data_IF_003891203137
#
_entry.id   IF_003891203137
#
_cell.length_a   1.000
_cell.length_b   1.000
_cell.length_c   1.000
_cell.angle_alpha   90.00
_cell.angle_beta   90.00
_cell.angle_gamma   90.00
#
_symmetry.space_group_name_H-M   'P 1'
#
loop_
_entity.id
_entity.type
_entity.pdbx_description
1 polymer ?
#
# COMPACT_ATOMS: atom_id res chain seq x y z
N UNK A 1 -19.71 -1.50 -27.93
CA UNK A 1 -18.43 -1.89 -27.20
C UNK A 1 -19.22 -3.40 -26.94
N UNK A 2 -20.51 -3.88 -26.77
CA UNK A 2 -20.80 -5.37 -26.97
C UNK A 2 -20.75 -6.24 -27.96
N UNK A 3 -20.98 -5.74 -28.97
CA UNK A 3 -20.89 -6.75 -30.18
C UNK A 3 -19.60 -7.34 -30.91
N UNK A 4 -18.61 -6.85 -30.12
CA UNK A 4 -17.12 -6.96 -30.82
C UNK A 4 -16.85 -8.67 -29.90
N UNK A 5 -17.32 -8.51 -29.14
CA UNK A 5 -16.97 -9.60 -28.33
C UNK A 5 -18.25 -11.15 -28.79
N UNK A 6 -19.41 -10.55 -28.84
CA UNK A 6 -20.21 -11.66 -29.96
C UNK A 6 -19.47 -12.16 -31.02
N UNK A 7 -19.05 -10.83 -31.74
CA UNK A 7 -18.46 -11.52 -33.18
C UNK A 7 -16.87 -11.73 -33.13
N UNK A 8 -16.22 -11.37 -32.43
CA UNK A 8 -15.12 -12.33 -32.39
C UNK A 8 -15.38 -13.73 -31.45
N UNK A 9 -16.11 -13.70 -30.68
CA UNK A 9 -16.27 -15.30 -30.21
C UNK A 9 -16.91 -16.29 -31.20
N UNK A 10 -17.97 -15.62 -31.94
CA UNK A 10 -18.59 -16.32 -33.28
C UNK A 10 -17.38 -16.60 -33.90
N UNK A 11 -16.29 -15.54 -34.41
CA UNK A 11 -15.09 -16.08 -35.42
C UNK A 11 -14.65 -16.84 -34.93
N UNK A 12 -13.96 -16.95 -33.54
CA UNK A 12 -13.28 -17.77 -32.87
C UNK A 12 -13.91 -19.51 -33.06
N UNK A 13 -15.25 -19.30 -32.61
CA UNK A 13 -15.62 -20.82 -32.42
C UNK A 13 -15.88 -21.27 -34.21
N UNK A 14 -16.58 -20.42 -35.45
CA UNK A 14 -16.65 -20.64 -36.65
C UNK A 14 -15.24 -21.36 -37.38
N UNK A 15 -14.24 -21.29 -37.40
CA UNK A 15 -13.02 -21.31 -37.73
C UNK A 15 -12.66 -22.30 -36.80
N UNK A 16 -12.43 -22.23 -35.59
CA UNK A 16 -12.06 -23.38 -34.79
C UNK A 16 -10.41 -24.14 -34.74
N UNK A 17 -9.69 -22.90 -35.47
CA UNK A 17 -8.52 -22.97 -35.56
C UNK A 17 -7.63 -21.47 -35.11
N UNK A 18 -6.13 -21.26 -35.36
CA UNK A 18 -5.34 -20.35 -34.91
C UNK A 18 -5.94 -19.15 -35.70
N UNK A 19 -5.79 -18.15 -35.49
CA UNK A 19 -6.74 -16.71 -36.44
C UNK A 19 -5.91 -15.68 -35.80
N UNK A 20 -6.40 -14.36 -36.62
CA UNK A 20 -5.94 -12.81 -36.01
C UNK A 20 -6.91 -12.17 -36.56
N UNK A 21 -7.75 -11.37 -36.15
CA UNK A 21 -8.51 -10.38 -36.53
C UNK A 21 -8.12 -9.19 -35.74
N UNK A 22 -8.52 -8.22 -36.95
CA UNK A 22 -7.83 -6.23 -36.62
C UNK A 22 -8.72 -6.13 -37.02
N UNK A 23 -9.14 -5.13 -36.31
CA UNK A 23 -9.97 -3.99 -36.60
C UNK A 23 -9.31 -2.43 -36.63
N UNK A 24 -9.23 -2.34 -38.11
CA UNK A 24 -8.51 -1.26 -38.76
C UNK A 24 -8.57 0.17 -38.06
N UNK A 25 -9.52 0.56 -37.66
CA UNK A 25 -10.38 1.51 -37.14
C UNK A 25 -10.01 1.82 -35.74
N UNK A 26 -9.55 0.75 -34.66
CA UNK A 26 -8.97 0.94 -33.29
C UNK A 26 -7.58 0.90 -33.47
N UNK A 27 -7.32 -0.29 -34.17
CA UNK A 27 -5.57 -0.79 -34.56
C UNK A 27 -5.72 -1.64 -33.04
N UNK A 28 -7.05 -2.32 -33.04
CA UNK A 28 -6.90 -3.28 -32.08
C UNK A 28 -6.71 -5.06 -32.69
N UNK A 29 -5.73 -5.24 -32.53
CA UNK A 29 -5.54 -7.02 -33.15
C UNK A 29 -6.35 -8.15 -31.85
N UNK A 30 -6.74 -8.87 -32.13
CA UNK A 30 -6.51 -9.99 -31.11
C UNK A 30 -6.32 -11.63 -32.20
N UNK A 31 -5.35 -11.79 -31.56
CA UNK A 31 -4.91 -13.45 -31.81
C UNK A 31 -5.30 -14.39 -31.25
N UNK A 32 -5.86 -15.64 -31.46
CA UNK A 32 -5.79 -17.08 -30.70
C UNK A 32 -5.26 -18.21 -31.14
N UNK A 33 -4.65 -18.91 -30.47
CA UNK A 33 -4.23 -20.11 -30.99
C UNK A 33 -5.27 -21.15 -30.72
N UNK A 34 -5.31 -22.10 -31.08
CA UNK A 34 -5.62 -23.73 -30.60
C UNK A 34 -5.87 -24.38 -29.33
N UNK A 35 -4.91 -24.16 -28.28
CA UNK A 35 -5.16 -24.15 -27.44
C UNK A 35 -5.57 -23.44 -26.28
N UNK A 36 -6.01 -22.00 -26.88
CA UNK A 36 -6.54 -21.26 -26.02
C UNK A 36 -8.34 -21.52 -26.57
N UNK A 37 -8.54 -21.90 -27.46
CA UNK A 37 -10.23 -22.33 -27.80
C UNK A 37 -10.16 -23.71 -27.06
N UNK A 38 -9.48 -24.55 -27.06
CA UNK A 38 -9.94 -25.64 -25.96
C UNK A 38 -9.72 -25.49 -24.90
N UNK A 39 -9.81 -24.37 -24.31
CA UNK A 39 -9.72 -24.46 -22.87
C UNK A 39 -10.78 -23.72 -22.40
N UNK A 40 -11.74 -23.35 -23.67
CA UNK A 40 -12.99 -22.97 -23.17
C UNK A 40 -14.30 -24.14 -23.08
N UNK A 41 -13.81 -25.48 -24.12
CA UNK A 41 -14.86 -26.34 -24.40
C UNK A 41 -14.08 -27.24 -23.45
N UNK A 42 -13.78 -27.39 -22.02
CA UNK A 42 -13.89 -28.19 -20.93
C UNK A 42 -14.32 -29.72 -20.64
N UNK A 43 -15.32 -29.74 -22.02
CA UNK A 43 -16.44 -30.70 -21.33
C UNK A 43 -15.98 -32.11 -21.48
N UNK A 44 -14.62 -32.20 -22.19
CA UNK A 44 -14.24 -33.51 -22.05
C UNK A 44 -12.93 -34.50 -21.10
N UNK A 45 -12.71 -33.22 -20.51
CA UNK A 45 -11.70 -33.51 -19.30
C UNK A 45 -11.92 -34.23 -18.23
N UNK A 46 -11.47 -35.37 -17.37
CA UNK A 46 -11.32 -36.36 -16.76
C UNK A 46 -11.56 -34.95 -15.13
N UNK A 47 -11.80 -35.48 -14.00
CA UNK A 47 -12.28 -35.08 -13.05
C UNK A 47 -11.01 -33.89 -12.36
N UNK A 48 -9.79 -35.34 -12.61
CA UNK A 48 -8.55 -34.89 -12.20
C UNK A 48 -7.57 -33.77 -12.89
N UNK A 49 -8.13 -33.67 -14.40
CA UNK A 49 -7.89 -32.75 -14.94
C UNK A 49 -8.35 -31.41 -14.98
N UNK A 50 -9.56 -31.59 -14.74
CA UNK A 50 -10.26 -30.57 -14.21
C UNK A 50 -9.97 -29.24 -12.65
N UNK A 51 -9.39 -30.17 -12.09
CA UNK A 51 -8.97 -29.84 -10.62
C UNK A 51 -7.83 -29.60 -10.93
N UNK A 52 -6.90 -29.91 -11.33
CA UNK A 52 -5.62 -29.39 -11.91
C UNK A 52 -5.87 -27.98 -12.61
N UNK A 53 -6.17 -27.90 -13.48
CA UNK A 53 -6.44 -26.85 -14.62
C UNK A 53 -7.07 -25.43 -13.88
N UNK A 54 -7.95 -25.76 -12.55
CA UNK A 54 -8.61 -24.48 -11.84
C UNK A 54 -7.52 -24.45 -11.00
N UNK A 55 -6.42 -25.29 -10.05
CA UNK A 55 -5.58 -25.15 -9.00
C UNK A 55 -4.48 -24.14 -9.96
N UNK A 56 -4.35 -24.44 -10.82
CA UNK A 56 -3.25 -23.35 -12.11
C UNK A 56 -3.78 -21.80 -12.12
N UNK A 57 -5.24 -22.25 -11.98
CA UNK A 57 -5.70 -20.57 -12.74
C UNK A 57 -5.62 -20.02 -11.20
N UNK A 58 -6.15 -21.14 -9.78
CA UNK A 58 -5.97 -19.75 -8.74
C UNK A 58 -4.24 -19.78 -8.46
N UNK A 59 -3.24 -20.14 -8.53
CA UNK A 59 -2.20 -19.83 -8.48
C UNK A 59 -1.66 -19.11 -8.76
N UNK A 60 -2.07 -18.85 -10.49
CA UNK A 60 -1.61 -17.68 -11.26
C UNK A 60 -2.25 -16.30 -10.54
N UNK A 61 -3.64 -16.89 -10.88
CA UNK A 61 -3.97 -15.71 -9.86
C UNK A 61 -4.03 -14.69 -8.74
N UNK A 62 -3.31 -15.67 -7.72
CA UNK A 62 -2.38 -15.47 -6.52
C UNK A 62 -0.69 -14.57 -6.66
N UNK A 63 -0.25 -15.34 -8.09
CA UNK A 63 0.96 -14.53 -8.02
C UNK A 63 0.36 -13.64 -9.18
N UNK A 64 -0.56 -12.80 -10.12
CA UNK A 64 -0.72 -12.00 -10.30
C UNK A 64 -1.51 -10.74 -9.20
N UNK A 65 -2.01 -11.03 -8.39
CA UNK A 65 -2.53 -10.18 -6.86
C UNK A 65 -1.24 -10.13 -6.32
N UNK A 66 -0.42 -10.65 -6.18
CA UNK A 66 1.50 -10.56 -5.30
C UNK A 66 2.16 -9.54 -6.11
N UNK A 67 1.85 -9.66 -7.67
CA UNK A 67 2.94 -8.75 -8.06
C UNK A 67 2.27 -7.23 -8.44
N UNK A 68 0.77 -7.38 -8.98
CA UNK A 68 0.32 -6.19 -8.92
C UNK A 68 0.37 -5.23 -7.55
N UNK A 69 -0.36 -5.93 -6.46
CA UNK A 69 -0.11 -5.52 -5.55
C UNK A 69 1.00 -4.74 -4.84
N UNK A 70 1.82 -5.85 -4.97
CA UNK A 70 3.39 -5.08 -4.32
C UNK A 70 3.97 -3.82 -5.56
N UNK A 71 3.07 -4.03 -6.14
CA UNK A 71 4.39 -2.65 -7.56
C UNK A 71 3.25 -1.78 -7.38
N UNK A 72 2.07 -1.71 -7.16
CA UNK A 72 1.25 -0.97 -6.84
C UNK A 72 1.17 -0.43 -5.66
N UNK A 73 1.72 -0.73 -4.54
CA UNK A 73 1.70 -0.43 -3.43
C UNK A 73 3.19 0.29 -2.89
N UNK A 74 4.10 0.10 -4.15
CA UNK A 74 5.14 0.40 -3.70
C UNK A 74 5.07 1.78 -4.69
N UNK A 75 4.59 1.97 -5.87
CA UNK A 75 4.16 3.29 -6.41
C UNK A 75 3.59 4.26 -5.85
N UNK A 76 2.47 3.61 -5.29
CA UNK A 76 1.38 4.50 -4.20
C UNK A 76 2.25 5.52 -3.13
N UNK A 77 3.27 4.43 -2.00
CA UNK A 77 4.08 4.64 -1.32
C UNK A 77 5.17 5.94 -1.25
N UNK A 78 5.70 5.81 -2.31
CA UNK A 78 6.48 6.52 -3.41
C UNK A 78 5.81 7.71 -3.55
N UNK A 79 5.04 7.77 -4.14
CA UNK A 79 3.89 8.96 -4.63
C UNK A 79 3.69 10.04 -3.57
N UNK A 80 3.61 9.35 -2.39
CA UNK A 80 3.28 9.84 -1.25
C UNK A 80 4.42 10.63 -0.65
N UNK A 81 4.90 9.53 -0.55
CA UNK A 81 6.56 10.14 0.03
C UNK A 81 7.53 11.16 -0.31
N UNK A 82 7.43 10.76 -1.76
CA UNK A 82 8.25 12.25 -2.79
C UNK A 82 7.55 12.74 -3.49
N UNK A 83 6.24 12.02 -4.75
CA UNK A 83 5.81 13.02 -5.38
C UNK A 83 5.87 14.86 -5.17
N UNK A 84 5.71 15.03 -3.90
CA UNK A 84 5.59 16.51 -3.30
C UNK A 84 7.17 17.23 -3.83
N UNK A 85 8.09 16.52 -4.40
CA UNK A 85 9.20 17.08 -4.40
C UNK A 85 9.48 18.16 -5.80
N UNK A 86 8.07 17.71 -6.79
CA UNK A 86 8.52 18.87 -7.60
C UNK A 86 7.70 19.96 -7.06
N UNK A 87 7.27 20.30 -6.10
CA UNK A 87 6.62 21.26 -5.88
C UNK A 87 7.54 22.41 -5.27
N UNK A 88 8.45 22.06 -4.45
CA UNK A 88 10.16 22.55 -4.13
C UNK A 88 10.91 23.61 -5.13
N UNK A 89 11.04 23.00 -6.01
CA UNK A 89 11.87 23.79 -7.71
C UNK A 89 10.95 24.40 -8.31
N UNK A 90 9.34 24.28 -8.09
CA UNK A 90 7.72 25.39 -8.80
C UNK A 90 8.18 26.60 -8.06
N UNK A 91 8.23 26.51 -6.68
CA UNK A 91 7.81 27.12 -5.69
C UNK A 91 8.76 28.10 -5.58
N UNK A 92 9.92 27.69 -5.60
CA UNK A 92 11.66 27.86 -5.62
C UNK A 92 11.00 29.26 -7.19
N UNK A 93 11.13 28.17 -8.36
CA UNK A 93 10.92 29.07 -9.40
C UNK A 93 9.94 30.53 -9.57
N UNK A 94 8.85 30.45 -8.98
CA UNK A 94 7.62 31.23 -8.67
C UNK A 94 8.22 32.46 -7.91
N UNK A 95 9.08 32.14 -6.84
CA UNK A 95 9.46 33.18 -5.63
C UNK A 95 10.62 33.86 -6.56
N UNK A 96 11.46 33.39 -7.46
CA UNK A 96 12.35 33.96 -8.77
C UNK A 96 11.79 34.90 -9.11
N UNK A 97 10.24 34.54 -9.62
CA UNK A 97 9.29 35.19 -10.74
C UNK A 97 8.62 36.60 -10.19
N UNK A 98 9.49 36.81 -8.55
CA UNK A 98 8.76 38.03 -7.77
C UNK A 98 7.19 37.51 -6.98
N UNK A 99 7.01 36.35 -7.00
CA UNK A 99 5.63 35.95 -6.07
C UNK A 99 6.33 35.41 -4.18
N UNK A 100 6.59 36.97 -4.19
CA UNK A 100 6.89 36.74 -2.60
C UNK A 100 6.07 35.94 -1.65
N UNK A 101 4.80 35.97 -2.09
CA UNK A 101 3.52 35.63 -0.38
C UNK A 101 3.39 34.44 -0.65
N UNK A 102 4.11 33.10 -1.49
CA UNK A 102 4.34 31.86 -1.32
C UNK A 102 4.81 31.29 0.08
N UNK A 103 4.75 31.39 1.02
CA UNK A 103 5.44 31.10 2.17
C UNK A 103 5.86 29.27 1.89
N UNK A 104 7.00 28.92 2.00
CA UNK A 104 7.84 27.33 1.88
C UNK A 104 7.89 26.76 3.51
N UNK A 105 7.29 27.64 4.39
CA UNK A 105 6.56 26.90 5.95
C UNK A 105 5.56 25.94 5.83
N UNK A 106 4.69 26.70 4.97
CA UNK A 106 3.78 25.82 4.80
C UNK A 106 3.38 24.45 3.98
N UNK A 107 4.60 24.85 2.65
CA UNK A 107 5.05 22.88 2.18
C UNK A 107 5.80 22.32 3.22
N UNK A 108 6.69 22.73 3.72
CA UNK A 108 7.37 21.88 5.02
C UNK A 108 6.94 21.66 6.04
N UNK A 109 5.48 22.32 6.13
CA UNK A 109 4.61 21.69 7.26
C UNK A 109 3.05 20.70 6.68
N UNK A 110 3.19 21.02 6.02
CA UNK A 110 2.12 19.45 4.74
C UNK A 110 2.84 18.34 4.40
N UNK A 111 4.05 18.47 4.65
CA UNK A 111 4.75 17.33 4.14
C UNK A 111 6.21 17.05 5.12
N UNK A 112 5.82 16.83 6.33
CA UNK A 112 6.83 16.38 7.54
C UNK A 112 8.20 16.07 7.05
N UNK A 113 8.14 14.74 6.00
CA UNK A 113 8.78 13.65 5.85
C UNK A 113 10.02 14.38 4.69
N UNK A 114 9.79 15.67 4.09
CA UNK A 114 10.54 16.17 3.31
C UNK A 114 10.92 17.27 3.64
N UNK A 115 10.16 18.35 4.04
CA UNK A 115 9.97 19.93 4.84
C UNK A 115 11.02 19.66 5.70
N UNK A 116 10.89 18.58 6.90
CA UNK A 116 11.78 18.66 8.34
C UNK A 116 13.40 18.19 8.17
N UNK A 117 13.74 17.53 7.08
CA UNK A 117 14.95 17.35 6.50
C UNK A 117 15.41 18.41 5.66
N UNK A 118 14.64 19.01 4.81
CA UNK A 118 15.11 20.86 4.50
C UNK A 118 14.90 21.55 5.36
N UNK A 119 14.34 22.02 6.07
CA UNK A 119 14.34 22.94 7.25
C UNK A 119 16.05 22.48 8.26
N UNK A 120 15.98 21.23 8.53
CA UNK A 120 17.54 21.05 9.13
C UNK A 120 18.90 21.62 8.45
N UNK A 121 19.10 21.19 6.87
CA UNK A 121 19.44 21.52 6.20
C UNK A 121 19.65 22.36 5.71
N UNK A 122 18.66 23.77 5.71
CA UNK A 122 18.63 25.31 6.20
C UNK A 122 19.21 25.61 7.18
N UNK A 123 19.13 24.91 8.07
CA UNK A 123 19.18 25.40 9.95
C UNK A 123 21.00 25.26 9.69
N UNK A 124 21.94 24.37 9.51
CA UNK A 124 23.17 24.12 9.02
C UNK A 124 23.55 24.80 8.28
N UNK A 125 23.28 25.65 7.14
CA UNK A 125 23.38 26.47 6.08
C UNK A 125 24.12 25.04 5.13
N UNK A 126 23.31 24.42 4.93
CA UNK A 126 23.62 23.10 3.93
C UNK A 126 23.38 23.04 2.37
N UNK A 127 23.15 22.77 1.35
CA UNK A 127 22.49 22.97 0.07
C UNK A 127 21.43 21.90 0.34
N UNK A 128 20.38 22.41 0.02
CA UNK A 128 18.86 21.35 -0.16
C UNK A 128 19.19 20.64 -1.60
N UNK A 129 19.58 21.23 -3.13
CA UNK A 129 20.20 20.42 -4.04
C UNK A 129 19.95 18.95 -4.24
N UNK A 130 20.30 18.53 -3.43
CA UNK A 130 21.05 17.31 -3.38
C UNK A 130 19.93 16.46 -3.24
N UNK A 131 19.42 16.63 -2.26
CA UNK A 131 18.30 15.94 -1.45
C UNK A 131 17.14 16.33 -2.57
N UNK A 132 16.82 17.30 -3.48
CA UNK A 132 15.84 17.56 -3.87
C UNK A 132 15.74 16.40 -5.42
N UNK A 133 17.05 16.61 -5.67
CA UNK A 133 17.91 15.96 -6.71
C UNK A 133 17.78 14.18 -6.58
N UNK A 134 17.89 14.17 -5.05
CA UNK A 134 17.87 12.42 -5.10
C UNK A 134 16.48 11.98 -4.81
N UNK A 135 15.10 12.71 -4.58
CA UNK A 135 14.04 12.44 -4.52
C UNK A 135 13.54 12.52 -6.21
N UNK A 136 14.00 13.60 -6.87
CA UNK A 136 13.61 13.46 -8.42
C UNK A 136 13.92 12.25 -9.22
N UNK A 137 15.52 11.68 -8.70
CA UNK A 137 15.84 10.90 -9.75
C UNK A 137 15.11 9.37 -8.73
N UNK A 138 15.16 9.54 -7.74
CA UNK A 138 14.11 8.38 -7.03
C UNK A 138 12.67 7.87 -7.98
N UNK A 139 11.88 9.42 -8.19
CA UNK A 139 10.60 9.70 -8.88
C UNK A 139 11.27 8.43 -10.01
N UNK A 140 11.29 9.29 -11.08
CA UNK A 140 11.91 8.95 -12.13
C UNK A 140 12.70 6.94 -12.01
N UNK A 141 13.02 6.92 -11.49
CA UNK A 141 13.60 5.70 -11.60
C UNK A 141 12.17 4.25 -10.95
N UNK A 142 11.74 5.00 -9.67
CA UNK A 142 10.72 3.87 -9.57
C UNK A 142 9.43 4.21 -10.87
N UNK A 143 8.73 5.29 -10.91
CA UNK A 143 7.88 5.25 -11.92
C UNK A 143 8.04 4.37 -13.12
N UNK A 144 9.61 4.27 -14.10
CA UNK A 144 10.04 3.72 -15.03
C UNK A 144 10.45 2.34 -14.52
N UNK A 145 10.51 2.15 -13.28
CA UNK A 145 10.44 0.36 -13.01
C UNK A 145 8.84 0.33 -13.03
N UNK A 146 7.85 1.02 -12.57
CA UNK A 146 6.03 0.39 -12.51
C UNK A 146 6.00 0.23 -13.87
N UNK A 147 6.34 1.21 -15.09
CA UNK A 147 5.64 1.62 -16.13
C UNK A 147 6.49 -0.07 -16.78
N UNK A 148 7.82 -0.66 -16.61
CA UNK A 148 8.49 -1.78 -17.25
C UNK A 148 7.69 -2.88 -16.96
N UNK A 149 7.39 -2.74 -15.43
CA UNK A 149 6.88 -4.16 -15.09
C UNK A 149 5.08 -3.81 -14.93
N UNK A 150 4.57 -3.39 -15.48
CA UNK A 150 3.53 -3.58 -15.75
C UNK A 150 3.20 -3.67 -17.35
N UNK A 151 3.82 -3.83 -18.27
CA UNK A 151 4.43 -4.14 -19.73
C UNK A 151 4.71 -5.59 -19.41
N UNK A 152 6.06 -6.17 -18.51
CA UNK A 152 6.09 -7.31 -18.37
C UNK A 152 5.20 -8.11 -17.43
N UNK A 153 4.22 -7.94 -16.69
CA UNK A 153 3.64 -8.59 -16.22
C UNK A 153 1.98 -8.91 -16.96
N UNK A 154 1.78 -7.61 -17.74
CA UNK A 154 0.85 -7.94 -19.26
C UNK A 154 1.20 -9.22 -19.75
N UNK A 155 2.38 -9.27 -20.56
CA UNK A 155 2.80 -10.16 -21.64
C UNK A 155 2.80 -11.81 -20.63
N UNK A 156 3.43 -11.79 -19.12
CA UNK A 156 3.43 -13.38 -18.56
C UNK A 156 1.96 -13.41 -17.94
N UNK A 157 1.11 -12.88 -17.34
CA UNK A 157 -0.04 -12.89 -16.66
C UNK A 157 -1.04 -13.27 -17.61
N UNK A 158 -1.24 -12.41 -18.36
CA UNK A 158 -2.02 -12.52 -19.47
C UNK A 158 -1.83 -12.72 -20.89
N UNK A 159 -1.18 -14.05 -21.13
CA UNK A 159 -0.79 -14.64 -22.62
C UNK A 159 -2.47 -14.88 -23.07
N UNK A 160 -3.34 -13.84 -23.19
CA UNK A 160 -4.79 -13.62 -24.10
C UNK A 160 -5.47 -12.64 -24.69
N UNK A 161 -5.82 -12.92 -25.80
CA UNK A 161 -6.37 -11.65 -27.09
C UNK A 161 -7.26 -10.60 -25.25
N UNK A 162 -6.96 -9.51 -25.24
CA UNK A 162 -7.84 -8.70 -23.76
C UNK A 162 -7.83 -7.27 -24.29
N UNK A 163 -8.81 -6.94 -24.64
CA UNK A 163 -9.36 -5.51 -24.89
C UNK A 163 -8.39 -4.68 -24.33
N UNK A 164 -8.38 -3.38 -25.36
CA UNK A 164 -7.47 -2.55 -25.45
C UNK A 164 -7.73 -1.69 -23.75
N UNK A 165 -6.57 -1.75 -22.73
CA UNK A 165 -6.44 -0.71 -21.71
C UNK A 165 -7.15 -1.93 -20.50
N UNK A 166 -7.10 -2.88 -20.38
CA UNK A 166 -8.33 -4.03 -19.51
C UNK A 166 -7.35 -4.34 -18.55
N UNK A 167 -6.14 -4.68 -19.21
CA UNK A 167 -4.43 -4.41 -18.11
C UNK A 167 -4.18 -3.02 -17.42
N UNK A 168 -4.41 -1.78 -17.83
CA UNK A 168 -4.23 -0.65 -17.39
C UNK A 168 -5.48 -0.78 -15.90
N UNK A 169 -6.33 -0.47 -16.61
CA UNK A 169 -7.90 -0.29 -15.56
C UNK A 169 -7.91 -1.61 -14.32
N UNK A 170 -7.05 -2.94 -14.33
CA UNK A 170 -6.86 -3.67 -13.81
C UNK A 170 -5.95 -3.04 -12.31
N UNK A 171 -5.20 -2.47 -12.48
CA UNK A 171 -3.70 -1.70 -11.91
C UNK A 171 -4.37 -0.39 -11.74
N UNK A 172 -5.13 -0.11 -12.07
CA UNK A 172 -5.94 1.26 -11.94
C UNK A 172 -6.95 0.81 -10.23
N UNK A 173 -7.45 0.11 -10.58
CA UNK A 173 -8.43 -0.47 -9.34
C UNK A 173 -7.59 -0.99 -8.26
N UNK A 174 -6.28 -1.42 -8.60
CA UNK A 174 -5.70 -1.76 -7.56
C UNK A 174 -4.97 -1.13 -6.88
N UNK A 175 -4.26 0.28 -7.33
CA UNK A 175 -3.74 1.12 -7.06
C UNK A 175 -4.62 2.52 -6.06
N UNK A 176 -6.09 2.43 -6.70
CA UNK A 176 -7.29 3.13 -5.93
C UNK A 176 -6.91 2.41 -4.58
N UNK A 177 -6.96 1.30 -4.61
CA UNK A 177 -7.34 0.51 -3.48
C UNK A 177 -6.24 0.41 -2.30
N UNK A 178 -4.38 0.27 -3.03
CA UNK A 178 -3.87 0.45 -2.69
C UNK A 178 -3.96 2.12 -1.34
N UNK A 179 -4.14 2.68 -2.44
CA UNK A 179 -4.48 4.32 -1.58
C UNK A 179 -5.39 4.53 -0.79
N UNK A 180 -6.08 4.21 -1.06
CA UNK A 180 -7.41 3.73 0.29
C UNK A 180 -6.58 3.13 1.59
N UNK A 181 -6.18 1.79 1.61
CA UNK A 181 -5.77 0.82 2.74
C UNK A 181 -4.83 1.94 3.48
N UNK A 182 -3.97 2.31 2.24
CA UNK A 182 -2.85 3.66 3.15
C UNK A 182 -3.78 4.69 4.14
N UNK A 183 -4.96 5.42 3.38
CA UNK A 183 -5.04 6.42 4.40
C UNK A 183 -6.30 5.85 5.61
N UNK A 184 -7.03 4.59 5.13
CA UNK A 184 -8.49 4.67 5.94
C UNK A 184 -8.57 3.40 6.59
N UNK A 185 -7.67 2.40 6.15
CA UNK A 185 -7.68 1.36 7.04
C UNK A 185 -6.54 1.56 8.14
N UNK A 186 -6.94 1.76 9.54
CA UNK A 186 -6.35 1.93 10.84
C UNK A 186 -7.05 1.17 11.46
N UNK A 187 -7.69 0.28 11.71
CA UNK A 187 -8.15 -0.57 12.44
C UNK A 187 -7.94 -2.04 12.70
N UNK A 188 -7.86 -2.68 13.36
CA UNK A 188 -7.32 -4.29 13.16
C UNK A 188 -7.92 -5.20 12.81
N UNK A 189 -9.53 -4.97 13.14
CA UNK A 189 -10.39 -5.42 12.25
C UNK A 189 -10.74 -5.15 10.33
N UNK A 190 -10.15 -3.91 9.85
CA UNK A 190 -10.54 -4.02 9.03
C UNK A 190 -8.74 -4.14 8.11
N UNK A 191 -8.04 -3.77 9.07
CA UNK A 191 -6.47 -4.28 8.54
C UNK A 191 -6.14 -6.16 7.89
N UNK A 192 -7.52 -7.01 9.04
CA UNK A 192 -7.47 -8.19 8.82
C UNK A 192 -8.26 -8.58 7.59
N UNK A 193 -9.67 -7.97 7.65
CA UNK A 193 -10.36 -8.57 6.23
C UNK A 193 -10.62 -7.99 5.16
N UNK A 194 -10.14 -6.31 4.89
CA UNK A 194 -10.09 -5.82 3.53
C UNK A 194 -9.22 -6.72 2.63
N UNK A 195 -8.34 -7.45 2.87
CA UNK A 195 -7.16 -7.52 2.06
C UNK A 195 -7.58 -8.95 1.59
N UNK A 196 -8.83 -9.87 2.07
CA UNK A 196 -8.88 -10.78 1.74
C UNK A 196 -9.92 -10.79 1.11
N UNK A 197 -10.80 -9.72 1.22
CA UNK A 197 -12.44 -9.66 0.55
C UNK A 197 -11.88 -9.24 -0.96
N UNK A 198 -10.81 -8.34 -1.21
CA UNK A 198 -9.99 -8.15 -2.23
C UNK A 198 -9.41 -8.96 -3.01
N UNK A 199 -8.94 -9.81 -1.95
CA UNK A 199 -8.19 -11.32 -2.68
C UNK A 199 -9.52 -12.06 -3.63
N UNK A 200 -10.35 -12.50 -3.12
CA UNK A 200 -11.89 -13.06 -3.20
C UNK A 200 -12.30 -12.49 -4.46
N UNK A 201 -12.44 -11.37 -4.56
CA UNK A 201 -13.11 -10.33 -5.61
C UNK A 201 -12.23 -10.65 -6.85
N UNK A 202 -10.73 -10.43 -6.57
CA UNK A 202 -10.03 -10.59 -7.31
C UNK A 202 -9.16 -11.91 -8.10
N UNK A 203 -9.76 -13.17 -7.58
CA UNK A 203 -9.51 -14.13 -7.57
C UNK A 203 -11.00 -14.80 -8.48
N UNK A 204 -12.24 -14.44 -8.44
CA UNK A 204 -13.19 -14.58 -8.99
C UNK A 204 -13.42 -14.21 -10.35
N UNK A 205 -12.89 -12.69 -10.28
CA UNK A 205 -12.92 -12.12 -11.79
C UNK A 205 -11.52 -13.11 -12.44
N UNK A 206 -10.56 -13.66 -11.86
CA UNK A 206 -9.38 -14.44 -12.50
C UNK A 206 -10.01 -15.45 -13.01
N UNK A 207 -10.84 -16.01 -12.57
CA UNK A 207 -11.95 -17.62 -12.77
C UNK A 207 -12.76 -17.28 -14.00
N UNK A 208 -13.19 -16.20 -13.96
CA UNK A 208 -13.85 -16.12 -15.59
C UNK A 208 -12.99 -15.40 -16.53
N UNK A 209 -11.53 -14.66 -16.36
CA UNK A 209 -10.97 -14.04 -17.13
C UNK A 209 -10.14 -15.42 -18.05
N UNK A 210 -9.68 -16.16 -17.13
CA UNK A 210 -9.24 -17.80 -17.57
C UNK A 210 -9.98 -18.83 -18.18
N UNK A 211 -11.07 -18.80 -17.47
CA UNK A 211 -12.25 -19.77 -17.60
C UNK A 211 -12.80 -19.75 -19.22
N UNK A 212 -12.42 -18.16 -19.52
CA UNK A 212 -13.12 -17.85 -21.10
C UNK A 212 -12.15 -17.79 -21.99
N UNK A 213 -12.41 -17.66 -23.80
CA UNK A 213 -11.69 -17.83 -24.94
C UNK A 213 -11.57 -16.11 -24.35
N UNK A 214 -12.86 -15.87 -24.67
CA UNK A 214 -12.67 -14.51 -25.59
C UNK A 214 -14.42 -13.93 -24.39
N UNK A 215 -14.64 -12.91 -23.75
CA UNK A 215 -15.66 -12.99 -22.66
C UNK A 215 -15.98 -11.55 -22.67
N UNK A 216 -17.30 -11.33 -21.75
CA UNK A 216 -17.74 -9.74 -21.13
C UNK A 216 -16.41 -9.16 -20.24
N UNK A 217 -15.06 -9.20 -20.52
CA UNK A 217 -14.20 -9.04 -19.50
C UNK A 217 -14.50 -7.05 -18.70
N UNK A 218 -14.74 -6.43 -19.68
CA UNK A 218 -15.27 -5.02 -19.09
C UNK A 218 -16.16 -4.96 -18.02
N UNK A 219 -17.35 -5.75 -18.29
CA UNK A 219 -18.12 -5.96 -17.28
C UNK A 219 -18.00 -6.46 -15.90
N UNK A 220 -17.22 -7.67 -16.03
CA UNK A 220 -16.60 -8.63 -15.07
C UNK A 220 -15.86 -7.98 -13.94
N UNK A 221 -14.97 -7.08 -14.97
CA UNK A 221 -13.71 -6.34 -14.28
C UNK A 221 -14.87 -5.04 -13.13
N UNK A 222 -15.67 -4.69 -13.63
CA UNK A 222 -16.35 -3.44 -13.43
C UNK A 222 -17.61 -3.60 -12.52
N UNK A 223 -17.94 -5.53 -12.41
CA UNK A 223 -18.62 -5.84 -11.33
C UNK A 223 -17.87 -6.19 -9.83
N UNK A 224 -16.57 -6.28 -10.61
CA UNK A 224 -15.28 -6.87 -9.49
C UNK A 224 -14.99 -5.44 -8.68
N UNK A 225 -14.85 -4.23 -9.81
CA UNK A 225 -14.46 -2.96 -8.92
C UNK A 225 -15.87 -2.48 -8.48
N UNK A 226 -17.41 -2.13 -8.20
CA UNK A 226 -18.05 -2.32 -7.61
C UNK A 226 -18.73 -2.76 -6.15
N UNK A 227 -18.28 -4.36 -6.19
CA UNK A 227 -17.90 -5.12 -5.04
C UNK A 227 -16.91 -4.55 -4.32
N UNK A 228 -15.62 -4.13 -4.66
CA UNK A 228 -14.61 -4.11 -4.16
C UNK A 228 -15.45 -2.53 -3.29
N UNK A 229 -15.37 -1.40 -4.34
CA UNK A 229 -16.30 -0.71 -3.14
C UNK A 229 -17.55 -0.83 -2.26
N UNK A 230 -17.74 -1.47 -2.21
CA UNK A 230 -18.78 -2.04 -1.56
C UNK A 230 -18.42 -2.76 -0.66
N UNK A 231 -16.88 -3.35 -0.27
CA UNK A 231 -16.07 -3.89 0.81
C UNK A 231 -15.31 -2.46 1.48
N UNK A 232 -15.12 -1.82 0.67
CA UNK A 232 -14.54 -0.58 0.77
C UNK A 232 -15.53 0.56 2.02
N UNK A 233 -16.06 0.40 1.34
CA UNK A 233 -17.47 1.70 2.40
C UNK A 233 -18.12 0.56 3.56
N UNK A 234 -18.19 -0.41 3.75
CA UNK A 234 -18.13 -1.62 4.84
C UNK A 234 -17.22 -1.13 5.87
N UNK A 235 -16.00 -1.59 5.23
CA UNK A 235 -14.93 -1.65 5.82
C UNK A 235 -14.71 -0.08 6.93
N UNK A 236 -15.08 0.74 6.14
CA UNK A 236 -14.94 1.99 6.64
C UNK A 236 -16.17 2.22 7.94
N UNK A 237 -17.12 2.14 7.30
CA UNK A 237 -19.27 2.45 8.02
C UNK A 237 -19.06 1.60 9.01
N UNK A 238 -18.71 0.29 9.00
CA UNK A 238 -18.83 -1.19 10.36
C UNK A 238 -17.62 -1.18 11.00
N UNK A 239 -16.25 -1.31 10.49
CA UNK A 239 -14.97 -1.23 10.95
C UNK A 239 -14.29 -0.28 11.58
N UNK A 240 -14.44 0.75 10.68
CA UNK A 240 -13.55 2.35 11.38
C UNK A 240 -14.27 3.20 12.23
N UNK A 241 -15.01 3.05 11.67
CA UNK A 241 -16.31 4.49 12.39
C UNK A 241 -16.44 3.73 13.64
N UNK A 242 -16.74 2.76 13.75
CA UNK A 242 -16.78 2.16 15.58
C UNK A 242 -15.65 2.11 16.32
N UNK A 243 -14.57 1.70 15.63
CA UNK A 243 -13.19 1.42 16.24
C UNK A 243 -12.68 2.52 16.64
N UNK A 244 -12.88 4.39 15.74
CA UNK A 244 -12.78 5.55 16.30
C UNK A 244 -13.60 5.64 17.23
N UNK A 245 -14.74 5.31 17.68
CA UNK A 245 -16.00 5.39 18.55
C UNK A 245 -15.26 4.87 19.77
N UNK A 246 -14.13 3.96 19.90
CA UNK A 246 -14.19 3.13 20.94
C UNK A 246 -12.47 3.89 21.89
N UNK A 247 -12.00 4.81 20.49
CA UNK A 247 -10.90 4.81 21.15
C UNK A 247 -9.54 4.03 20.55
N UNK A 248 -10.02 3.26 19.80
CA UNK A 248 -8.66 1.81 19.13
C UNK A 248 -7.88 2.72 18.05
N UNK A 249 -8.70 3.87 17.80
CA UNK A 249 -7.73 4.80 17.14
C UNK A 249 -7.68 6.22 17.14
N UNK A 250 -6.70 6.84 17.59
CA UNK A 250 -6.92 8.28 18.15
C UNK A 250 -6.01 8.97 17.05
N UNK A 251 -5.86 10.12 17.38
CA UNK A 251 -4.76 11.35 16.84
C UNK A 251 -3.71 10.91 17.04
N UNK A 252 -3.27 10.30 19.00
CA UNK A 252 -1.83 10.07 18.95
C UNK A 252 -1.37 8.69 18.67
N UNK A 253 -2.87 7.46 18.34
CA UNK A 253 -2.48 6.12 17.92
C UNK A 253 -3.48 6.29 16.51
N UNK A 254 -2.49 6.67 15.46
CA UNK A 254 -3.23 6.55 14.32
C UNK A 254 -3.55 4.99 13.75
N UNK A 255 -2.63 4.16 14.68
CA UNK A 255 -3.31 2.96 13.98
C UNK A 255 -3.02 1.81 15.52
N UNK A 256 -4.28 1.10 15.08
CA UNK A 256 -4.35 0.05 16.51
C UNK A 256 -3.43 -1.13 15.78
N UNK A 257 -2.47 -1.76 14.52
CA UNK A 257 -1.48 -2.17 15.01
C UNK A 257 -0.02 -1.91 14.89
N UNK A 258 0.81 -1.48 15.61
CA UNK A 258 2.20 -1.00 15.47
C UNK A 258 3.30 -1.89 14.65
N UNK A 259 3.77 -2.33 13.21
CA UNK A 259 5.29 -3.41 13.31
C UNK A 259 6.38 -2.77 14.13
N UNK A 260 6.51 -3.26 15.25
CA UNK A 260 7.65 -3.28 16.22
C UNK A 260 8.93 -3.37 15.48
N UNK A 261 9.88 -2.45 15.32
CA UNK A 261 11.10 -2.55 14.51
C UNK A 261 11.98 -3.25 15.59
N UNK A 262 12.82 -3.96 15.37
CA UNK A 262 13.93 -4.28 16.21
C UNK A 262 14.99 -3.36 16.91
N UNK A 263 14.83 -2.51 15.55
CA UNK A 263 15.84 -1.07 15.64
C UNK A 263 15.62 0.05 16.35
N UNK A 264 16.06 0.71 16.35
CA UNK A 264 15.51 2.75 16.93
C UNK A 264 15.49 3.22 15.10
N UNK A 265 14.41 3.74 15.34
CA UNK A 265 14.32 4.43 14.16
C UNK A 265 15.29 5.81 14.65
N UNK A 266 16.33 6.23 13.43
CA UNK A 266 17.16 8.13 13.48
C UNK A 266 16.16 8.75 13.56
N UNK A 267 16.02 9.91 14.18
CA UNK A 267 15.19 10.76 13.80
C UNK A 267 15.73 12.08 12.81
N UNK A 268 16.79 11.38 12.24
CA UNK A 268 17.08 11.51 10.76
C UNK A 268 16.62 11.11 10.04
N UNK A 269 15.98 9.70 9.80
CA UNK A 269 15.68 8.94 8.67
C UNK A 269 14.60 8.96 8.01
N UNK A 270 14.86 9.04 6.61
CA UNK A 270 14.07 9.28 6.02
C UNK A 270 12.85 8.07 6.02
N UNK A 271 11.68 8.14 5.88
CA UNK A 271 10.54 7.19 5.87
C UNK A 271 10.85 5.75 5.31
N UNK A 272 11.18 4.98 5.66
CA UNK A 272 10.93 3.40 5.07
C UNK A 272 10.43 3.58 3.65
N UNK A 273 10.57 2.93 2.82
CA UNK A 273 10.08 2.20 1.58
C UNK A 273 8.97 1.79 2.33
N UNK A 274 8.96 0.69 3.01
CA UNK A 274 8.15 -0.79 3.50
C UNK A 274 7.02 -0.08 4.45
N UNK A 275 6.99 1.17 5.00
CA UNK A 275 6.14 1.57 5.76
C UNK A 275 6.27 3.18 5.94
N UNK A 276 5.04 4.04 5.91
CA UNK A 276 5.02 5.33 6.21
C UNK A 276 4.59 5.72 7.63
N UNK A 277 3.95 4.52 8.30
CA UNK A 277 3.50 4.65 9.78
C UNK A 277 5.27 4.09 10.71
N UNK A 278 5.70 4.88 10.79
CA UNK A 278 6.61 4.40 11.61
C UNK A 278 5.97 4.61 13.51
N UNK A 279 6.52 3.24 14.56
CA UNK A 279 5.94 3.55 15.82
C UNK A 279 6.60 5.06 15.96
N UNK A 280 5.54 6.12 16.55
CA UNK A 280 6.05 7.02 17.54
C UNK A 280 6.96 6.15 18.50
N UNK A 281 8.50 6.47 18.44
CA UNK A 281 9.72 6.56 19.68
C UNK A 281 9.30 5.32 20.53
N UNK A 282 10.23 4.64 20.70
CA UNK A 282 9.59 3.47 22.19
C UNK A 282 9.10 4.12 23.02
N UNK A 283 9.40 5.73 23.39
CA UNK A 283 9.07 6.76 24.70
C UNK A 283 7.68 6.98 24.67
N UNK A 284 6.38 6.58 23.08
CA UNK A 284 5.31 6.93 23.55
C UNK A 284 4.75 5.53 23.91
N UNK A 285 4.93 5.17 25.39
CA UNK A 285 4.13 4.08 25.91
C UNK A 285 2.62 4.53 25.65
N UNK A 286 1.70 3.98 25.10
CA UNK A 286 0.69 3.88 25.09
C UNK A 286 -0.19 4.47 26.50
N UNK A 287 -1.16 5.21 26.37
CA UNK A 287 -1.64 5.75 27.35
C UNK A 287 -1.80 4.71 28.08
N UNK A 288 -2.62 3.46 27.51
CA UNK A 288 -3.64 2.54 27.77
C UNK A 288 -2.36 1.14 28.21
N UNK A 289 -1.23 0.94 27.85
CA UNK A 289 -0.49 -0.19 27.78
C UNK A 289 -0.63 -0.54 29.32
N UNK A 290 -0.28 0.72 30.03
CA UNK A 290 -0.28 0.90 31.61
C UNK A 290 -1.40 -0.01 32.75
N UNK A 291 -1.12 -1.10 32.42
CA UNK A 291 -2.31 -2.03 33.45
C UNK A 291 -2.41 -0.92 34.42
N UNK A 292 -3.96 -0.48 34.84
CA UNK A 292 -4.22 0.30 35.90
C UNK A 292 -3.57 -0.30 37.50
N UNK A 293 -2.25 0.17 37.89
CA UNK A 293 -1.49 -0.37 39.19
C UNK A 293 -2.73 -0.47 39.90
N UNK A 294 -3.32 -1.77 40.41
CA UNK A 294 -3.68 -2.32 41.09
C UNK A 294 -3.68 -2.02 42.39
N UNK A 295 -2.53 -1.07 43.18
CA UNK A 295 -2.53 -0.41 44.11
C UNK A 295 -3.80 -0.49 44.99
N UNK A 296 -4.39 -0.94 45.49
CA UNK A 296 -5.17 -0.82 46.44
C UNK A 296 -5.35 -2.32 47.41
N UNK A 297 -4.22 -2.39 48.11
CA UNK A 297 -4.54 -2.74 49.44
C UNK A 297 -3.31 -2.47 50.19
N UNK A 298 -3.07 -1.80 51.78
CA UNK A 298 -3.11 -1.65 52.55
C UNK A 298 -2.37 -0.49 53.35
N UNK A 299 -3.46 0.33 54.02
CA UNK A 299 -3.14 0.98 55.22
C UNK A 299 -1.54 1.08 55.93
N UNK A 300 -0.68 2.17 56.23
CA UNK A 300 -0.44 2.38 57.88
C UNK A 300 0.19 4.02 57.77
N UNK A 301 -0.47 4.64 58.77
CA UNK A 301 -0.04 5.83 58.87
C UNK A 301 1.16 6.49 59.38
N UNK A 302 1.37 7.72 59.12
CA UNK A 302 3.03 8.25 59.83
C UNK A 302 2.78 9.94 59.44
N UNK A 303 3.14 10.62 60.12
CA UNK A 303 2.50 12.34 60.35
C UNK A 303 3.29 12.70 59.50
N UNK A 304 3.20 13.84 59.06
CA UNK A 304 3.88 15.32 57.87
C UNK A 304 5.02 16.10 58.47
N UNK A 305 6.07 15.55 58.26
CA UNK A 305 7.39 16.60 58.89
C UNK A 305 7.79 17.52 57.49
N UNK A 306 7.98 18.47 57.34
CA UNK A 306 8.78 19.01 56.13
C UNK A 306 10.63 19.66 56.13
N UNK A 307 10.85 20.00 55.07
CA UNK A 307 12.17 20.74 54.74
C UNK A 307 13.47 20.12 55.23
N UNK A 308 13.78 20.74 53.63
CA UNK A 308 15.52 20.98 53.80
C UNK A 308 16.41 19.96 53.71
N UNK A 309 16.99 19.77 52.01
CA UNK A 309 18.31 20.16 52.12
C UNK A 309 19.25 19.32 51.90
N UNK A 310 19.84 18.64 50.82
CA UNK A 310 21.43 19.33 50.46
C UNK A 310 22.16 19.24 51.09
N UNK A 311 23.36 18.86 50.62
CA UNK A 311 24.86 18.79 50.82
C UNK A 311 25.57 17.31 51.68
N UNK A 312 26.02 16.43 51.16
CA UNK A 312 27.42 16.27 51.03
C UNK A 312 28.29 15.57 52.67
N UNK A 313 29.04 15.08 52.52
CA UNK A 313 30.63 14.81 52.64
C UNK A 313 30.41 13.39 53.88
N UNK A 314 30.74 12.50 53.72
CA UNK A 314 32.00 12.22 54.35
C UNK A 314 31.68 11.47 55.80
N UNK A 315 31.76 10.38 56.07
CA UNK A 315 33.16 9.30 56.79
C UNK A 315 32.50 8.39 57.49
N UNK A 316 33.79 7.77 57.72
CA UNK A 316 33.88 6.43 58.71
C UNK A 316 33.37 5.49 58.62
N UNK A 317 33.83 4.63 57.93
CA UNK A 317 34.47 3.36 58.61
C UNK A 317 34.15 1.68 59.52
N UNK A 318 34.90 1.14 58.77
CA UNK A 318 35.13 -0.27 59.81
C UNK A 318 34.47 -1.30 58.55
N UNK A 319 34.55 -2.77 57.76
CA UNK A 319 36.08 -3.23 58.47
C UNK A 319 36.60 -3.94 57.73
N UNK A 320 37.40 -5.06 57.51
CA UNK A 320 38.08 -6.29 57.02
C UNK A 320 37.57 -7.32 55.64
N UNK A 321 38.03 -7.89 55.35
CA UNK A 321 39.34 -8.25 55.38
C UNK A 321 39.65 -9.35 54.04
N UNK A 322 40.91 -9.25 53.28
CA UNK A 322 41.19 -10.88 53.09
C UNK A 322 40.82 -11.75 52.07
N UNK A 323 41.46 -12.05 50.83
CA UNK A 323 42.08 -13.38 50.78
C UNK A 323 40.75 -14.66 49.96
N UNK A 324 40.93 -14.92 49.13
CA UNK A 324 40.62 -16.32 48.10
C UNK A 324 40.65 -15.55 46.41
#
# INVERSE_FOLDING_TARGET
AGWDTIIITQIMTSVADSGMVARLATKEAWSWTESTLALGYQNKRGVLEYLKAKAIVVLRSLLAFFFTSTVTALIVRMLISSGVVIMFPLLTGLRYLGCSAIDMQILNMSYPWLGLPVERLRAQNKPVTPLIVAHMVRVVVLYSMYEACQLAWGIWLYDKPLPSGLELWIYGIVMIWEYYSMIYLRSAAAIYFLPRFTLVYFIAFHFYLYGTAYGFYPVALLTMFLAMCHSLVFCLTRLEVPASSRLEVSFDQPRALYTALPWTAWSAMLPPSWTLFLPLNSRAQNIYDDPPDNNNNNDTDGPPNGAAAEHQGEDQGRGGGIGG
#
